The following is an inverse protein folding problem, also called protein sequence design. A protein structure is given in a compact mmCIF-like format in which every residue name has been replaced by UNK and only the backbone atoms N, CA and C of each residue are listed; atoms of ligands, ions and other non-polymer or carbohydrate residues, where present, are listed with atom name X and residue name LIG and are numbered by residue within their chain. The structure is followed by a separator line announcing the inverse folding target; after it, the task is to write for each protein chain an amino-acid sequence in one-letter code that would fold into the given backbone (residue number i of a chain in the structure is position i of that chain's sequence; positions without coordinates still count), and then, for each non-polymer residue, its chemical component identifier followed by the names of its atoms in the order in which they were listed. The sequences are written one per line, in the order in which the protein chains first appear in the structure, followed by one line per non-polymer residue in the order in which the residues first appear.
data_IF_477011576943
#
_entry.id   IF_477011576943
#
_cell.length_a   1.000
_cell.length_b   1.000
_cell.length_c   1.000
_cell.angle_alpha   90.00
_cell.angle_beta   90.00
_cell.angle_gamma   90.00
#
_symmetry.space_group_name_H-M   'P 1'
#
loop_
_entity.id
_entity.type
_entity.pdbx_description
1 polymer ?
#
# COMPACT_ATOMS: atom_id res chain seq x y z
N UNK A 1 10.99 -16.38 -6.09
CA UNK A 1 11.32 -16.09 -4.83
C UNK A 1 12.80 -17.09 -4.27
N UNK A 2 13.99 -16.67 -3.71
CA UNK A 2 14.82 -17.64 -3.24
C UNK A 2 14.13 -16.83 -1.69
N UNK A 3 13.73 -18.56 -0.89
CA UNK A 3 12.65 -18.03 0.58
C UNK A 3 14.28 -18.75 1.09
N UNK A 4 14.88 -18.60 2.30
CA UNK A 4 15.37 -18.96 3.05
C UNK A 4 14.38 -19.80 3.65
N UNK A 5 14.92 -21.58 4.08
CA UNK A 5 13.69 -22.32 4.97
C UNK A 5 14.66 -22.71 6.35
N UNK A 6 14.29 -22.92 7.68
CA UNK A 6 14.58 -23.29 8.93
C UNK A 6 13.91 -23.98 9.34
N UNK A 7 14.14 -24.89 10.21
CA UNK A 7 13.36 -26.35 10.70
C UNK A 7 13.46 -26.24 12.26
N UNK A 8 12.45 -26.41 13.18
CA UNK A 8 12.94 -27.01 14.28
C UNK A 8 13.48 -28.05 14.79
N UNK A 9 14.15 -28.35 15.86
CA UNK A 9 15.06 -29.31 16.46
C UNK A 9 14.65 -30.88 15.95
N UNK A 10 13.42 -30.98 15.89
CA UNK A 10 13.37 -32.28 14.94
C UNK A 10 11.51 -32.20 15.05
N UNK A 11 10.87 -33.25 14.45
CA UNK A 11 9.47 -33.26 13.54
C UNK A 11 8.69 -33.09 15.13
N UNK A 12 7.46 -32.22 14.72
CA UNK A 12 6.21 -32.31 15.73
C UNK A 12 7.24 -31.73 17.25
N UNK A 13 8.22 -30.89 17.05
CA UNK A 13 8.79 -30.42 18.37
C UNK A 13 8.84 -28.64 17.32
N UNK A 14 8.20 -27.92 18.65
CA UNK A 14 7.97 -26.05 18.11
C UNK A 14 9.55 -25.68 18.03
N UNK A 15 9.69 -25.14 17.05
CA UNK A 15 10.93 -24.45 16.40
C UNK A 15 11.00 -23.25 18.01
N UNK A 16 12.82 -23.34 18.26
CA UNK A 16 12.96 -22.44 18.79
C UNK A 16 12.85 -20.55 18.46
N UNK A 17 11.69 -19.99 19.24
CA UNK A 17 11.80 -18.58 18.77
C UNK A 17 13.21 -17.41 18.92
N UNK A 18 13.60 -17.77 19.68
CA UNK A 18 15.10 -17.58 19.25
C UNK A 18 16.11 -17.84 18.20
N UNK A 19 15.95 -18.78 18.15
CA UNK A 19 16.46 -19.45 16.55
C UNK A 19 16.51 -18.59 15.49
N UNK A 20 14.69 -18.74 15.38
CA UNK A 20 13.89 -18.05 14.56
C UNK A 20 14.47 -17.07 13.81
N UNK A 21 14.21 -16.00 15.27
CA UNK A 21 14.93 -14.81 15.42
C UNK A 21 16.09 -14.04 14.49
N UNK A 22 16.88 -14.48 14.96
CA UNK A 22 18.42 -14.83 14.69
C UNK A 22 18.66 -15.30 13.25
N UNK A 23 17.76 -16.06 13.05
CA UNK A 23 17.78 -16.23 11.84
C UNK A 23 17.20 -15.39 10.54
N UNK A 24 15.91 -14.87 11.18
CA UNK A 24 15.55 -13.38 9.93
C UNK A 24 16.76 -12.35 10.13
N UNK A 25 16.99 -11.77 11.14
CA UNK A 25 18.07 -11.35 11.68
C UNK A 25 18.77 -11.04 10.49
N UNK A 26 19.61 -12.52 9.99
CA UNK A 26 20.72 -12.59 9.44
C UNK A 26 20.06 -12.87 7.58
N UNK A 27 19.12 -13.05 7.33
CA UNK A 27 18.24 -12.92 6.45
C UNK A 27 18.49 -11.28 5.43
N UNK A 28 18.98 -10.62 6.10
CA UNK A 28 19.14 -9.27 5.24
C UNK A 28 17.89 -8.83 4.72
N UNK A 29 16.64 -9.00 4.99
CA UNK A 29 14.98 -8.55 4.56
C UNK A 29 14.75 -9.67 3.25
N UNK A 30 15.94 -11.08 3.09
CA UNK A 30 14.73 -11.89 2.35
C UNK A 30 14.16 -12.41 3.33
N UNK A 31 13.21 -13.23 2.47
CA UNK A 31 12.12 -13.93 3.20
C UNK A 31 12.26 -15.37 3.74
N UNK A 32 11.90 -15.67 5.01
CA UNK A 32 12.40 -16.12 5.81
C UNK A 32 10.95 -17.65 6.12
N UNK A 33 11.09 -18.97 5.51
CA UNK A 33 10.09 -20.09 5.55
C UNK A 33 10.76 -20.48 6.82
N UNK A 34 8.97 -21.08 7.62
CA UNK A 34 9.78 -22.24 9.00
C UNK A 34 8.53 -23.62 8.45
N UNK A 35 9.59 -24.55 8.92
CA UNK A 35 8.75 -25.76 7.48
C UNK A 35 9.11 -27.15 9.03
N UNK A 36 8.90 -26.76 10.06
CA UNK A 36 8.55 -28.00 11.34
C UNK A 36 8.35 -26.95 12.82
N UNK A 37 7.40 -27.86 13.28
CA UNK A 37 6.96 -27.40 14.64
C UNK A 37 5.74 -26.59 14.55
N UNK A 38 5.47 -26.24 13.27
CA UNK A 38 3.79 -25.08 13.23
C UNK A 38 2.75 -26.02 13.24
N UNK A 39 1.30 -25.40 14.53
CA UNK A 39 0.27 -26.24 14.52
C UNK A 39 -0.60 -24.93 14.55
N UNK A 40 -1.77 -25.09 14.52
CA UNK A 40 -2.96 -23.93 14.34
C UNK A 40 -2.87 -23.25 15.65
N UNK A 41 -2.36 -23.93 16.67
CA UNK A 41 -2.13 -23.55 18.20
C UNK A 41 -0.85 -22.79 18.22
N UNK A 42 -0.06 -22.62 17.89
CA UNK A 42 1.06 -22.10 18.08
C UNK A 42 1.87 -21.04 16.25
N UNK A 43 1.20 -21.11 15.58
CA UNK A 43 1.59 -20.64 14.38
C UNK A 43 1.93 -19.11 14.46
N UNK A 44 0.74 -18.31 15.23
CA UNK A 44 0.74 -16.75 15.37
C UNK A 44 1.89 -16.51 16.72
N UNK A 45 2.62 -17.07 17.37
CA UNK A 45 3.70 -17.09 18.03
C UNK A 45 5.15 -16.94 16.78
N UNK A 46 5.40 -17.24 15.80
CA UNK A 46 6.04 -17.20 14.55
C UNK A 46 6.08 -16.33 13.67
N UNK A 47 4.71 -15.73 13.79
CA UNK A 47 3.95 -14.55 12.69
C UNK A 47 4.74 -13.62 12.34
N UNK A 48 5.24 -12.74 13.58
CA UNK A 48 5.99 -11.91 13.73
C UNK A 48 7.46 -12.23 13.11
N UNK A 49 8.20 -13.22 12.72
CA UNK A 49 9.43 -13.24 12.37
C UNK A 49 9.75 -14.30 11.10
N UNK A 50 8.68 -14.43 10.44
CA UNK A 50 8.54 -15.82 9.05
C UNK A 50 7.71 -14.99 8.61
N UNK A 51 7.82 -15.07 6.89
CA UNK A 51 6.93 -14.77 5.88
C UNK A 51 6.16 -15.99 5.33
N UNK A 52 7.03 -17.10 5.65
CA UNK A 52 5.55 -18.52 4.97
C UNK A 52 6.20 -19.33 6.50
N UNK A 53 4.81 -20.29 6.37
CA UNK A 53 5.37 -21.37 7.01
C UNK A 53 4.68 -22.94 6.13
N UNK A 54 5.71 -23.79 6.20
CA UNK A 54 5.39 -25.58 5.53
C UNK A 54 5.30 -26.12 6.36
N UNK A 55 4.00 -26.86 6.35
CA UNK A 55 3.17 -27.57 7.67
C UNK A 55 3.00 -28.78 7.07
N UNK A 56 3.17 -30.31 7.99
CA UNK A 56 2.74 -31.24 7.37
C UNK A 56 2.34 -31.76 8.93
N UNK A 57 3.40 -32.62 9.71
CA UNK A 57 3.34 -33.12 10.72
C UNK A 57 2.16 -32.60 11.95
N UNK A 58 1.89 -31.23 11.78
CA UNK A 58 1.13 -30.68 12.93
C UNK A 58 -0.15 -30.18 12.52
N UNK A 59 -0.09 -30.57 11.30
CA UNK A 59 -1.74 -30.65 11.12
C UNK A 59 -2.39 -32.16 10.65
N UNK A 60 -1.09 -33.20 10.60
CA UNK A 60 -1.50 -34.41 9.92
C UNK A 60 -2.85 -35.30 10.69
N UNK A 61 -3.49 -35.92 10.30
CA UNK A 61 -3.41 -37.13 11.08
C UNK A 61 -2.95 -38.42 11.11
N UNK A 62 -2.20 -38.79 10.01
CA UNK A 62 -1.32 -39.85 9.74
C UNK A 62 -0.12 -39.50 8.67
N UNK A 63 0.80 -40.29 8.60
CA UNK A 63 1.66 -40.18 7.97
C UNK A 63 1.36 -39.58 6.51
N UNK A 64 0.26 -40.01 5.90
CA UNK A 64 -0.22 -39.66 4.37
C UNK A 64 -1.34 -38.69 4.90
N UNK A 65 -2.11 -38.36 5.55
CA UNK A 65 -3.08 -37.91 5.65
C UNK A 65 -3.10 -36.57 6.50
N UNK A 66 -3.66 -35.75 5.84
CA UNK A 66 -3.75 -34.05 6.33
C UNK A 66 -5.48 -34.10 6.91
N UNK A 67 -5.18 -33.62 8.49
CA UNK A 67 -6.57 -33.09 9.20
C UNK A 67 -7.18 -32.18 8.39
N UNK A 68 -8.27 -32.35 7.70
CA UNK A 68 -8.48 -30.92 6.54
C UNK A 68 -9.05 -30.22 7.70
N UNK A 69 -9.89 -29.90 9.24
CA UNK A 69 -10.40 -29.59 9.83
C UNK A 69 -8.83 -28.39 10.76
N UNK A 70 -8.04 -28.80 10.82
CA UNK A 70 -7.08 -28.77 11.09
C UNK A 70 -6.36 -27.44 10.13
N UNK A 71 -6.15 -28.09 8.71
CA UNK A 71 -5.82 -27.19 7.60
C UNK A 71 -6.75 -26.05 7.51
N UNK A 72 -7.93 -26.12 7.71
CA UNK A 72 -9.12 -25.18 7.88
C UNK A 72 -8.23 -24.02 8.55
N UNK A 73 -8.07 -24.90 9.82
CA UNK A 73 -8.06 -23.91 11.17
C UNK A 73 -6.80 -22.70 10.79
N UNK A 74 -5.56 -23.60 10.46
CA UNK A 74 -4.45 -23.04 10.34
C UNK A 74 -4.46 -21.67 9.02
N UNK A 75 -5.27 -21.93 7.88
CA UNK A 75 -5.90 -21.10 6.64
C UNK A 75 -6.26 -19.67 7.69
N UNK A 76 -7.54 -19.95 8.52
CA UNK A 76 -8.58 -19.19 8.64
C UNK A 76 -7.40 -18.42 9.90
N UNK A 77 -6.28 -19.08 10.59
CA UNK A 77 -6.01 -18.10 11.55
C UNK A 77 -4.91 -17.16 10.86
N UNK A 78 -4.00 -18.19 9.92
CA UNK A 78 -3.03 -17.40 9.12
C UNK A 78 -3.62 -16.42 8.33
N UNK A 79 -4.87 -16.64 7.84
CA UNK A 79 -5.84 -15.21 6.95
C UNK A 79 -5.60 -14.03 7.53
N UNK A 80 -6.37 -14.50 9.01
CA UNK A 80 -7.30 -13.29 9.44
C UNK A 80 -5.57 -12.99 10.68
N UNK A 81 -4.53 -13.36 10.93
CA UNK A 81 -3.54 -12.78 11.13
C UNK A 81 -2.85 -11.90 9.53
N UNK A 82 -3.01 -12.29 8.71
CA UNK A 82 -2.51 -11.21 7.26
C UNK A 82 -3.90 -10.09 7.16
N UNK A 83 -5.02 -10.88 7.63
CA UNK A 83 -6.65 -9.65 7.40
C UNK A 83 -6.65 -8.86 8.50
N UNK A 84 -6.41 -9.47 9.60
CA UNK A 84 -6.24 -8.63 11.14
C UNK A 84 -5.24 -7.87 11.27
N UNK A 85 -5.42 -6.90 12.10
CA UNK A 85 -3.71 -5.99 11.83
C UNK A 85 -2.91 -6.32 13.25
N UNK A 86 -2.14 -7.23 12.69
CA UNK A 86 -1.18 -7.24 13.73
C UNK A 86 -0.06 -7.30 12.47
N UNK A 87 0.43 -6.27 11.40
CA UNK A 87 1.61 -5.54 11.64
C UNK A 87 2.13 -5.56 13.08
N UNK A 88 2.67 -6.29 13.37
CA UNK A 88 3.93 -6.41 14.23
C UNK A 88 4.62 -4.74 13.62
N UNK A 89 4.30 -4.11 14.50
CA UNK A 89 4.93 -2.82 14.36
C UNK A 89 6.50 -2.77 14.69
N UNK A 90 6.74 -4.08 14.13
CA UNK A 90 8.39 -3.09 13.60
C UNK A 90 8.49 -1.75 13.15
N UNK A 91 8.96 -0.99 13.94
CA UNK A 91 9.65 0.32 13.46
C UNK A 91 9.85 0.25 12.04
N UNK A 92 9.35 1.23 11.39
CA UNK A 92 9.04 1.43 10.15
C UNK A 92 10.47 0.93 9.45
N UNK A 93 10.23 -0.08 8.35
CA UNK A 93 11.39 -0.26 7.50
C UNK A 93 11.18 1.08 7.15
N UNK A 94 12.70 1.51 6.91
CA UNK A 94 12.98 2.42 6.21
C UNK A 94 12.10 2.69 5.35
N UNK A 95 11.64 3.31 4.16
CA UNK A 95 10.97 3.63 3.35
C UNK A 95 11.81 3.17 2.15
N UNK A 96 12.33 2.12 1.65
CA UNK A 96 13.64 1.91 1.24
C UNK A 96 13.36 1.53 -0.12
N UNK A 97 12.27 1.60 -0.75
CA UNK A 97 11.68 1.39 -1.79
C UNK A 97 11.63 3.30 -2.49
N UNK A 98 11.76 3.87 -1.50
CA UNK A 98 12.04 5.35 -2.16
C UNK A 98 13.34 5.39 -3.03
N UNK A 99 14.18 4.63 -2.56
CA UNK A 99 15.98 4.90 -3.31
C UNK A 99 15.50 4.09 -4.76
N UNK A 100 14.83 3.78 -5.24
CA UNK A 100 14.21 3.36 -6.29
C UNK A 100 13.49 4.24 -7.18
N UNK A 101 13.18 5.20 -6.65
CA UNK A 101 12.51 6.91 -7.46
C UNK A 101 13.48 6.85 -8.70
N UNK A 102 12.93 7.06 -9.96
CA UNK A 102 13.71 7.47 -10.77
C UNK A 102 13.90 9.17 -11.51
N UNK A 103 14.79 9.54 -11.51
CA UNK A 103 14.71 11.11 -12.14
C UNK A 103 13.81 11.08 -12.91
N UNK A 104 12.91 12.07 -13.37
CA UNK A 104 12.09 12.61 -14.15
C UNK A 104 12.90 13.06 -15.67
N UNK A 105 12.79 12.50 -16.61
CA UNK A 105 13.66 12.43 -17.97
C UNK A 105 13.01 13.89 -19.02
N UNK A 106 11.71 13.95 -18.55
CA UNK A 106 10.77 14.90 -19.78
C UNK A 106 10.67 16.28 -19.28
N UNK A 107 11.70 16.44 -18.56
CA UNK A 107 11.67 17.79 -17.81
C UNK A 107 10.34 18.66 -16.78
N UNK A 108 10.52 20.17 -16.90
CA UNK A 108 9.84 20.60 -15.71
C UNK A 108 8.19 20.67 -15.66
N UNK A 109 7.81 19.80 -16.86
CA UNK A 109 6.67 19.37 -17.01
C UNK A 109 5.49 18.39 -16.48
N UNK A 110 6.46 17.74 -15.55
CA UNK A 110 6.02 16.58 -14.29
C UNK A 110 6.74 16.64 -13.47
N UNK A 111 6.13 15.79 -12.68
CA UNK A 111 6.72 15.41 -10.90
C UNK A 111 8.43 15.15 -11.73
N UNK A 112 9.68 15.58 -10.79
CA UNK A 112 10.91 15.83 -11.41
C UNK A 112 11.81 14.08 -10.41
N UNK A 113 10.37 13.31 -9.81
CA UNK A 113 10.50 11.60 -9.47
C UNK A 113 9.34 11.05 -10.39
N UNK A 114 9.79 10.33 -11.00
CA UNK A 114 8.90 9.16 -11.30
C UNK A 114 8.56 7.37 -10.46
N UNK A 115 7.78 7.13 -9.44
CA UNK A 115 7.77 6.06 -8.70
C UNK A 115 7.64 4.83 -9.61
N UNK A 116 7.99 4.63 -10.89
CA UNK A 116 7.35 3.60 -11.65
C UNK A 116 7.85 2.14 -11.48
N UNK A 117 9.04 2.97 -11.11
CA UNK A 117 10.03 1.78 -10.65
C UNK A 117 10.05 1.02 -9.55
N UNK A 118 9.42 1.73 -8.43
CA UNK A 118 8.81 0.84 -7.41
C UNK A 118 8.01 -0.09 -7.88
N UNK A 119 7.05 0.26 -8.73
CA UNK A 119 6.02 -0.65 -9.51
C UNK A 119 6.55 -2.02 -10.16
N UNK A 120 7.94 -1.78 -10.66
CA UNK A 120 8.05 -3.03 -11.27
C UNK A 120 8.68 -4.05 -10.48
N UNK A 121 9.46 -3.40 -8.84
CA UNK A 121 9.76 -4.48 -8.06
C UNK A 121 8.29 -4.65 -6.59
N UNK A 122 8.31 -6.49 -7.06
CA UNK A 122 7.12 -6.51 -6.74
C UNK A 122 7.44 -6.67 -4.82
N UNK A 123 8.59 -6.45 -4.32
CA UNK A 123 9.06 -6.27 -3.12
C UNK A 123 8.42 -4.55 -2.56
N UNK A 124 9.44 -3.70 -3.49
CA UNK A 124 9.02 -2.79 -3.16
C UNK A 124 7.61 -2.29 -3.58
N UNK A 125 6.99 -2.33 -4.37
CA UNK A 125 5.60 -2.45 -4.51
C UNK A 125 4.22 -2.52 -3.26
N UNK A 126 5.20 -4.06 -2.83
CA UNK A 126 3.97 -4.70 -1.83
C UNK A 126 4.29 -3.48 -0.55
N UNK A 127 5.54 -3.84 0.04
CA UNK A 127 6.06 -2.52 1.06
C UNK A 127 4.95 -1.43 1.07
N UNK A 128 5.44 -0.79 -0.15
CA UNK A 128 4.71 0.62 -0.15
C UNK A 128 2.96 0.80 0.17
N UNK A 129 2.74 0.13 -0.65
CA UNK A 129 0.96 -0.16 -0.54
C UNK A 129 0.73 -0.70 0.78
N UNK A 130 1.69 -1.49 1.73
CA UNK A 130 1.28 -1.64 3.66
C UNK A 130 1.12 -0.43 4.08
N UNK A 131 2.53 -0.10 3.52
CA UNK A 131 2.78 1.03 4.55
C UNK A 131 1.47 2.27 4.06
N UNK A 132 1.36 2.72 2.96
CA UNK A 132 0.01 3.85 2.91
C UNK A 132 -1.64 3.01 3.70
N UNK A 133 -1.46 1.81 2.88
CA UNK A 133 -2.80 1.36 3.71
C UNK A 133 -2.73 1.44 5.49
N UNK A 134 -1.67 1.02 5.95
CA UNK A 134 -1.57 0.88 7.40
C UNK A 134 -1.75 2.39 8.10
N UNK A 135 -1.67 3.52 7.55
CA UNK A 135 -2.13 5.04 7.94
C UNK A 135 -3.68 4.83 7.92
N UNK A 136 -4.43 4.14 7.54
CA UNK A 136 -6.27 3.88 7.64
C UNK A 136 -6.45 2.53 8.23
N UNK A 137 -7.72 3.06 9.01
CA UNK A 137 -8.67 1.90 9.05
C UNK A 137 -9.74 1.58 8.27
N UNK A 138 -9.61 0.62 7.77
CA UNK A 138 -10.42 -0.26 6.85
C UNK A 138 -11.94 -0.06 6.66
N UNK A 139 -11.96 -0.29 8.26
CA UNK A 139 -13.38 -0.04 8.10
C UNK A 139 -13.91 1.38 8.01
N UNK A 140 -13.39 2.26 8.22
CA UNK A 140 -13.30 4.05 7.60
C UNK A 140 -14.01 4.39 6.13
N UNK A 141 -13.44 3.12 5.13
CA UNK A 141 -13.30 3.42 3.61
C UNK A 141 -14.61 2.02 3.07
N UNK A 142 -14.91 2.94 2.23
CA UNK A 142 -16.12 2.33 1.52
C UNK A 142 -15.64 2.10 0.10
N UNK A 143 -14.99 2.73 -0.67
CA UNK A 143 -14.56 2.81 -2.22
C UNK A 143 -13.35 3.68 -1.92
N UNK A 144 -12.63 3.04 -3.58
CA UNK A 144 -10.98 3.47 -3.30
C UNK A 144 -11.40 4.73 -4.59
N UNK A 145 -10.87 5.54 -4.74
CA UNK A 145 -10.28 5.96 -6.22
C UNK A 145 -9.24 6.66 -6.36
N UNK A 146 -9.23 5.69 -7.77
CA UNK A 146 -7.51 6.58 -8.04
C UNK A 146 -7.85 7.50 -9.39
N UNK A 147 -6.77 8.51 -9.26
CA UNK A 147 -6.47 9.44 -10.42
C UNK A 147 -5.99 9.62 -11.56
N UNK A 148 -5.85 9.90 -12.54
CA UNK A 148 -5.61 9.83 -13.94
C UNK A 148 -3.90 10.16 -14.26
N UNK A 149 -3.04 8.83 -14.80
CA UNK A 149 -3.58 7.39 -15.15
C UNK A 149 -2.15 6.81 -13.93
N UNK A 150 -1.54 7.58 -13.42
CA UNK A 150 -0.41 6.94 -12.39
C UNK A 150 -0.66 6.53 -10.96
N UNK A 151 -1.62 7.08 -10.42
CA UNK A 151 -2.55 6.97 -9.63
C UNK A 151 -3.25 5.17 -9.52
N UNK A 152 -3.43 4.84 -10.91
CA UNK A 152 -4.52 3.53 -10.74
C UNK A 152 -3.94 2.61 -10.32
N UNK A 153 -2.65 1.96 -10.66
CA UNK A 153 -1.99 0.96 -10.16
C UNK A 153 -1.36 0.88 -8.69
N UNK A 154 -1.63 2.26 -8.03
CA UNK A 154 -1.50 1.90 -6.58
C UNK A 154 -2.79 2.10 -6.04
N UNK A 155 -3.82 2.99 -6.95
CA UNK A 155 -5.05 2.59 -6.18
C UNK A 155 -6.00 1.32 -6.08
N UNK A 156 -5.89 0.68 -6.97
CA UNK A 156 -6.14 -1.19 -7.71
C UNK A 156 -5.43 -1.87 -6.87
N UNK A 157 -4.17 -1.61 -6.30
CA UNK A 157 -3.33 -2.55 -4.71
C UNK A 157 -3.80 -2.32 -3.61
N UNK A 158 -4.12 -0.57 -3.56
CA UNK A 158 -5.25 -0.59 -2.29
C UNK A 158 -6.45 -0.86 -1.90
N UNK A 159 -6.93 -0.94 -2.90
CA UNK A 159 -8.58 -1.37 -2.68
C UNK A 159 -8.69 -2.74 -3.14
N UNK A 160 -7.80 -3.84 -3.67
CA UNK A 160 -7.65 -5.14 -3.47
C UNK A 160 -6.91 -5.59 -1.87
N UNK A 161 -5.65 -4.65 -1.26
CA UNK A 161 -5.60 -5.32 -0.36
C UNK A 161 -6.80 -4.39 1.17
N UNK A 162 -7.57 -3.86 0.60
CA UNK A 162 -8.72 -2.93 1.92
C UNK A 162 -10.33 -4.24 1.60
N UNK A 163 -10.26 -4.93 -0.04
CA UNK A 163 -11.44 -5.74 0.00
C UNK A 163 -12.10 -4.83 -0.44
N UNK A 164 -11.56 -3.33 -0.99
CA UNK A 164 -13.09 -2.49 -1.88
C UNK A 164 -13.04 -2.63 -3.04
N UNK A 165 -13.89 -1.52 -3.42
CA UNK A 165 -14.67 -1.52 -4.90
C UNK A 165 -13.64 -0.11 -5.26
N UNK A 166 -12.64 -0.17 -6.91
CA UNK A 166 -12.08 0.85 -7.67
C UNK A 166 -12.71 1.77 -8.27
N UNK A 167 -13.02 3.28 -8.07
CA UNK A 167 -13.46 3.85 -9.14
C UNK A 167 -12.07 4.94 -9.58
N UNK A 168 -12.10 4.99 -10.97
CA UNK A 168 -11.54 5.80 -11.72
C UNK A 168 -11.94 7.09 -12.30
N UNK A 169 -11.07 8.33 -11.71
CA UNK A 169 -11.18 9.67 -12.36
C UNK A 169 -10.30 9.85 -13.49
N UNK A 170 -10.73 10.28 -14.21
CA UNK A 170 -10.17 10.24 -15.53
C UNK A 170 -9.42 11.88 -15.93
N UNK A 171 -8.71 12.24 -16.88
CA UNK A 171 -8.87 13.02 -17.93
C UNK A 171 -9.97 13.41 -18.28
N UNK A 172 -10.50 14.71 -18.90
CA UNK A 172 -11.77 14.66 -19.88
C UNK A 172 -11.83 13.45 -21.17
N UNK A 173 -12.89 13.74 -22.27
CA UNK A 173 -12.76 12.70 -22.78
C UNK A 173 -12.63 10.91 -22.88
N UNK A 174 -12.56 10.50 -21.61
CA UNK A 174 -11.84 9.28 -21.44
C UNK A 174 -12.61 8.44 -21.15
N UNK A 175 -13.48 8.70 -20.29
CA UNK A 175 -15.03 8.01 -20.14
C UNK A 175 -15.79 7.61 -21.12
N UNK A 176 -16.04 6.63 -21.41
CA UNK A 176 -17.43 6.06 -22.62
C UNK A 176 -18.90 6.38 -22.17
N UNK A 177 -19.62 6.94 -21.17
CA UNK A 177 -20.12 7.09 -19.95
C UNK A 177 -20.43 8.50 -19.95
N UNK A 178 -21.44 8.63 -19.41
CA UNK A 178 -21.93 9.82 -18.37
C UNK A 178 -21.36 10.54 -16.82
N UNK A 179 -20.82 11.28 -17.38
CA UNK A 179 -20.03 12.23 -16.53
C UNK A 179 -20.06 12.94 -15.84
N UNK A 180 -19.65 12.91 -14.72
CA UNK A 180 -19.35 14.86 -14.33
C UNK A 180 -18.11 15.31 -14.11
N UNK A 181 -18.43 16.44 -14.30
CA UNK A 181 -16.43 17.06 -14.75
C UNK A 181 -16.36 18.03 -14.36
N UNK A 182 -15.00 18.63 -13.89
CA UNK A 182 -14.69 19.57 -12.80
C UNK A 182 -13.51 20.22 -13.88
N UNK A 183 -13.46 21.46 -13.95
CA UNK A 183 -12.00 22.07 -13.91
C UNK A 183 -11.12 22.01 -13.10
N UNK A 184 -9.86 21.94 -12.81
CA UNK A 184 -8.65 22.53 -12.27
C UNK A 184 -7.54 22.62 -12.51
N UNK A 185 -6.68 23.58 -11.81
CA UNK A 185 -5.63 24.38 -11.97
C UNK A 185 -4.24 23.28 -12.15
N UNK A 186 -3.42 23.30 -12.91
CA UNK A 186 -1.87 22.53 -13.20
C UNK A 186 -0.99 23.46 -13.13
N UNK A 187 -0.01 22.70 -12.96
CA UNK A 187 1.49 23.66 -12.74
C UNK A 187 1.57 24.09 -14.11
N UNK A 188 1.06 24.03 -15.65
CA UNK A 188 1.08 24.51 -17.13
C UNK A 188 -0.24 25.68 -16.86
N UNK A 189 -0.70 25.74 -16.05
CA UNK A 189 -1.42 27.51 -15.87
C UNK A 189 -2.57 27.41 -17.00
N UNK A 190 -3.10 26.64 -17.26
CA UNK A 190 -4.25 26.22 -18.37
C UNK A 190 -5.19 25.13 -17.04
N UNK A 191 -6.28 25.70 -17.24
CA UNK A 191 -7.42 24.76 -16.70
C UNK A 191 -7.54 23.09 -17.26
N UNK A 192 -7.20 22.08 -16.64
CA UNK A 192 -7.30 20.79 -17.33
C UNK A 192 -8.93 20.58 -16.72
N UNK A 193 -9.35 19.59 -17.28
CA UNK A 193 -10.68 19.02 -17.18
C UNK A 193 -10.64 17.45 -16.86
N UNK A 194 -11.26 17.09 -15.82
CA UNK A 194 -11.17 15.41 -14.83
C UNK A 194 -12.63 15.15 -14.67
N UNK A 195 -12.97 13.94 -15.28
CA UNK A 195 -14.55 13.54 -15.00
C UNK A 195 -14.66 12.32 -14.46
N UNK A 196 -15.60 12.03 -13.74
CA UNK A 196 -15.78 11.05 -13.03
C UNK A 196 -17.14 10.47 -13.22
N UNK A 197 -17.13 8.50 -13.47
CA UNK A 197 -19.24 8.48 -13.83
C UNK A 197 -19.56 8.95 -12.79
N UNK A 198 -20.83 9.44 -13.73
CA UNK A 198 -22.11 9.84 -13.25
C UNK A 198 -22.84 9.21 -12.00
N UNK A 199 -23.14 9.72 -10.91
CA UNK A 199 -23.89 8.02 -9.67
C UNK A 199 -22.63 6.89 -9.84
N UNK A 200 -21.67 7.13 -9.86
CA UNK A 200 -20.65 6.58 -9.16
C UNK A 200 -21.30 5.45 -7.93
N UNK A 201 -21.82 5.94 -6.72
CA UNK A 201 -22.16 5.33 -5.61
C UNK A 201 -23.18 6.22 -4.65
N UNK A 202 -23.65 5.73 -3.85
CA UNK A 202 -24.47 6.26 -3.21
C UNK A 202 -24.48 7.62 -2.49
N UNK A 203 -24.28 8.75 -1.71
CA UNK A 203 -24.59 9.40 -0.93
C UNK A 203 -24.03 8.87 0.33
N UNK A 204 -23.23 10.00 0.93
CA UNK A 204 -22.37 9.47 2.23
C UNK A 204 -21.38 8.13 2.16
N UNK A 205 -21.06 7.84 0.84
CA UNK A 205 -19.52 6.51 0.61
C UNK A 205 -18.77 7.33 1.17
N UNK A 206 -17.78 6.82 1.82
CA UNK A 206 -16.37 6.95 2.33
C UNK A 206 -15.74 6.88 1.04
N UNK A 207 -14.95 7.78 0.94
CA UNK A 207 -13.95 7.53 -0.34
C UNK A 207 -12.51 7.92 0.11
N UNK A 208 -11.93 7.07 -0.18
CA UNK A 208 -10.29 7.62 -0.04
C UNK A 208 -9.49 7.33 -1.60
N UNK A 209 -9.62 8.89 -2.01
CA UNK A 209 -9.10 9.34 -2.79
C UNK A 209 -7.03 8.86 -2.83
N UNK A 210 -6.77 8.33 -4.15
CA UNK A 210 -5.85 7.65 -4.11
C UNK A 210 -4.67 8.68 -5.94
N UNK A 211 -4.05 9.27 -5.30
CA UNK A 211 -2.58 8.92 -6.85
C UNK A 211 -1.64 9.15 -5.82
N UNK A 212 -0.75 8.67 -7.13
CA UNK A 212 1.05 8.91 -7.04
C UNK A 212 2.00 9.74 -6.39
N UNK A 213 1.56 10.93 -6.65
CA UNK A 213 2.05 12.56 -6.32
C UNK A 213 1.22 13.80 -6.30
N UNK A 214 1.22 14.19 -5.75
CA UNK A 214 0.73 15.61 -5.14
C UNK A 214 1.76 16.25 -5.41
N UNK A 215 1.80 17.37 -6.22
CA UNK A 215 2.84 18.51 -6.20
C UNK A 215 1.86 19.77 -6.04
N UNK A 216 1.36 20.40 -7.34
CA UNK A 216 0.52 21.82 -6.54
C UNK A 216 -0.97 21.24 -5.67
N UNK A 217 -1.54 20.32 -5.67
CA UNK A 217 -2.53 19.85 -4.78
C UNK A 217 -4.00 19.88 -5.82
N UNK A 218 -3.86 20.74 -6.99
CA UNK A 218 -5.13 20.78 -7.91
C UNK A 218 -5.85 19.36 -8.12
N UNK A 219 -4.77 18.95 -8.86
CA UNK A 219 -5.72 17.27 -9.30
C UNK A 219 -6.45 16.69 -8.43
N UNK A 220 -5.59 16.65 -6.93
CA UNK A 220 -6.43 16.08 -5.97
C UNK A 220 -7.57 16.68 -5.52
N UNK A 221 -7.44 18.06 -5.48
CA UNK A 221 -9.15 19.27 -5.31
C UNK A 221 -9.81 18.75 -6.45
N UNK A 222 -9.47 18.81 -7.47
CA UNK A 222 -10.28 18.27 -8.52
C UNK A 222 -10.95 16.83 -8.45
N UNK A 223 -10.95 16.27 -7.81
CA UNK A 223 -11.37 14.78 -7.38
C UNK A 223 -11.93 14.92 -6.12
N UNK A 224 -11.40 15.85 -5.16
CA UNK A 224 -12.56 15.95 -3.75
C UNK A 224 -13.86 16.62 -4.40
N UNK A 225 -14.13 17.57 -5.49
CA UNK A 225 -15.15 18.00 -5.89
C UNK A 225 -15.97 17.15 -6.03
N UNK A 226 -15.39 16.53 -7.46
CA UNK A 226 -15.98 15.49 -7.84
C UNK A 226 -16.79 14.48 -6.72
N UNK A 227 -16.45 14.12 -5.89
CA UNK A 227 -16.09 12.85 -4.84
C UNK A 227 -17.41 13.49 -4.18
N UNK A 228 -17.37 14.64 -3.77
CA UNK A 228 -18.17 15.68 -2.89
C UNK A 228 -19.77 16.01 -3.90
N UNK A 229 -19.34 16.82 -5.18
CA UNK A 229 -20.39 16.80 -5.92
C UNK A 229 -21.64 15.37 -5.85
N UNK A 230 -21.32 14.36 -6.23
CA UNK A 230 -21.98 13.65 -5.63
C UNK A 230 -22.47 13.14 -4.72
N UNK A 231 -22.09 12.95 -3.56
CA UNK A 231 -22.45 13.44 -1.98
C UNK A 231 -21.63 12.41 -1.77
N UNK A 232 -20.44 11.79 -1.95
CA UNK A 232 -19.38 11.28 -0.93
C UNK A 232 -18.81 11.97 -0.28
N UNK A 233 -18.22 11.02 0.67
CA UNK A 233 -17.32 11.92 1.53
C UNK A 233 -16.38 11.25 1.42
N UNK A 234 -14.94 12.08 2.22
CA UNK A 234 -13.32 12.06 1.93
C UNK A 234 -12.87 11.28 2.94
N UNK A 235 -12.92 10.40 2.76
CA UNK A 235 -12.22 9.20 3.89
C UNK A 235 -11.03 9.40 4.20
N UNK A 236 -10.50 9.97 3.22
CA UNK A 236 -8.82 10.45 3.41
C UNK A 236 -8.19 10.43 2.17
N UNK A 237 -7.16 11.25 1.93
CA UNK A 237 -6.17 11.29 0.68
C UNK A 237 -4.92 10.04 0.89
N UNK A 238 -4.37 9.59 0.01
CA UNK A 238 -3.22 8.66 0.12
C UNK A 238 -2.23 8.75 -1.00
N UNK A 239 -0.99 9.01 -0.83
CA UNK A 239 -0.24 9.32 -2.37
C UNK A 239 1.53 9.03 -1.48
N UNK A 240 2.42 8.99 -2.62
CA UNK A 240 3.80 8.70 -2.36
C UNK A 240 4.33 9.46 -2.03
N UNK A 241 3.97 10.86 -2.77
CA UNK A 241 5.08 12.05 -2.26
C UNK A 241 3.84 12.91 -2.06
N UNK A 242 3.83 13.81 -1.27
CA UNK A 242 3.22 15.11 -1.44
C UNK A 242 4.29 15.86 -1.06
N UNK A 243 4.00 17.52 -2.03
CA UNK A 243 4.80 18.73 -2.06
C UNK A 243 4.19 19.54 -0.86
N UNK A 244 5.05 20.56 -0.46
CA UNK A 244 4.38 21.12 0.76
C UNK A 244 4.67 22.53 -0.23
N UNK A 245 3.18 23.32 -0.08
CA UNK A 245 2.83 24.68 -0.04
C UNK A 245 0.97 24.88 0.09
N UNK A 246 1.15 26.20 -0.43
CA UNK A 246 -0.40 27.11 -0.10
C UNK A 246 -1.60 25.83 -0.11
N UNK A 247 -1.36 25.22 -0.58
CA UNK A 247 -3.41 23.87 -1.24
C UNK A 247 -2.69 22.74 -0.66
N UNK A 248 -1.54 21.95 -0.83
CA UNK A 248 -1.04 21.22 0.41
C UNK A 248 -1.31 20.82 1.56
N UNK A 249 -1.07 22.03 2.08
CA UNK A 249 -1.27 22.44 3.79
C UNK A 249 -2.83 22.50 3.92
N UNK A 250 -3.77 23.21 3.28
CA UNK A 250 -5.14 23.10 3.26
C UNK A 250 -5.45 22.12 3.61
N UNK A 251 -5.28 20.99 2.55
CA UNK A 251 -5.81 19.43 1.86
C UNK A 251 -5.20 19.07 3.75
N UNK A 252 -3.96 19.29 3.96
CA UNK A 252 -3.49 18.55 5.30
C UNK A 252 -4.51 19.20 6.67
N UNK A 253 -4.71 20.24 6.43
CA UNK A 253 -5.16 20.23 7.44
C UNK A 253 -7.06 19.94 7.63
N UNK A 254 -7.52 20.05 6.16
CA UNK A 254 -8.71 19.19 5.86
C UNK A 254 -9.55 17.85 6.12
N UNK A 255 -8.20 16.97 5.39
CA UNK A 255 -8.33 15.44 5.40
C UNK A 255 -7.09 15.29 5.68
N UNK A 256 -7.72 13.62 6.51
CA UNK A 256 -6.11 12.88 6.86
C UNK A 256 -5.40 12.46 4.96
N UNK A 257 -4.21 12.42 5.09
CA UNK A 257 -3.30 12.91 4.59
C UNK A 257 -1.99 11.86 4.80
N UNK A 258 -2.25 10.44 4.00
CA UNK A 258 -0.90 9.32 4.03
C UNK A 258 0.19 9.88 3.11
N UNK A 259 1.31 9.99 3.60
CA UNK A 259 2.15 9.18 2.73
C UNK A 259 3.43 8.49 2.96
N UNK A 260 4.44 8.38 2.31
CA UNK A 260 5.64 7.70 3.16
C UNK A 260 6.59 8.28 2.76
N UNK A 261 7.05 9.90 1.77
CA UNK A 261 8.21 10.38 2.31
C UNK A 261 8.11 10.68 4.09
N UNK A 262 9.30 10.25 4.46
CA UNK A 262 9.73 10.76 5.71
C UNK A 262 10.22 12.17 6.28
N UNK A 263 9.74 12.75 7.58
CA UNK A 263 9.76 14.01 7.64
C UNK A 263 11.15 14.40 7.47
N UNK A 264 12.49 13.66 7.59
CA UNK A 264 13.80 14.22 7.29
C UNK A 264 13.98 14.28 5.98
N UNK A 265 13.05 13.41 4.91
CA UNK A 265 13.54 13.71 3.62
C UNK A 265 12.75 14.48 2.88
N UNK A 266 11.53 15.28 3.72
CA UNK A 266 10.57 16.20 3.03
C UNK A 266 11.46 17.18 2.44
N UNK A 267 11.99 18.08 3.00
CA UNK A 267 12.82 19.23 2.48
C UNK A 267 13.69 18.89 1.09
N UNK A 268 13.99 17.52 1.06
CA UNK A 268 14.49 17.37 -0.34
C UNK A 268 13.69 17.08 -1.12
N UNK A 269 12.26 16.32 -0.92
CA UNK A 269 11.55 16.34 -1.89
C UNK A 269 10.71 17.93 -1.98
N UNK A 270 10.78 19.08 -1.57
CA UNK A 270 9.73 20.09 -1.71
C UNK A 270 10.99 21.15 -2.42
N UNK A 271 12.57 20.64 -2.26
CA UNK A 271 13.60 21.34 -2.97
C UNK A 271 13.98 20.70 -4.02
N UNK A 272 13.50 19.99 -4.46
CA UNK A 272 13.48 18.31 -5.86
C UNK A 272 14.93 18.41 -5.90
N UNK A 273 15.78 17.72 -4.90
CA UNK A 273 16.89 17.47 -4.43
C UNK A 273 16.78 15.91 -4.75
N UNK A 274 17.63 15.71 -5.78
CA UNK A 274 17.19 14.25 -6.34
C UNK A 274 18.67 13.23 -5.14
N UNK A 275 17.84 11.87 -4.67
CA UNK A 275 18.25 11.36 -3.77
C UNK A 275 19.66 10.48 -3.88
N UNK A 276 20.16 11.13 -5.07
CA UNK A 276 21.95 10.67 -5.50
C UNK A 276 22.16 8.67 -5.72
N UNK A 277 23.29 8.66 -5.81
CA UNK A 277 23.31 7.38 -5.26
C UNK A 277 23.57 6.78 -4.21
N UNK A 278 23.66 7.70 -3.11
CA UNK A 278 24.33 7.36 -1.73
C UNK A 278 22.87 7.14 -1.05
N UNK A 279 21.22 6.61 -1.25
CA UNK A 279 20.60 5.74 -0.79
C UNK A 279 20.32 4.60 -1.09
N UNK A 280 21.37 3.72 -2.28
CA UNK A 280 21.17 2.51 -2.26
C UNK A 280 21.86 1.46 -1.67
#
# INVERSE_FOLDING_TARGET
MDVVTTSGQATGVSASIEKIKRMNAGCKGKALALASGVTPENVLDYAPYVDAVLVATGISIDFHNIDPLKLRQLIAITRSHSLSPSLTITTPKTAWYLSKIAPNTKGDKFAWLDPTSIYIDSHAFSDLTTDLVSQFNAADIDLVAGIDAMGFPLAGSIANRLGKGLLVIRKASKLCVEVDSVTYSCYAGSGKVMEMRKGAFPASTRILLVDQWIETGGTMLGGIQLVEGQGGVIAGLATICVETNELTNELRSKYKLAHVVPEDMQQLFDEHKFLGEDYK
#
